data_IF_571434496857
#
_entry.id   IF_571434496857
#
_cell.length_a   1.000
_cell.length_b   1.000
_cell.length_c   1.000
_cell.angle_alpha   90.00
_cell.angle_beta   90.00
_cell.angle_gamma   90.00
#
_symmetry.space_group_name_H-M   'P 1'
#
loop_
_entity.id
_entity.type
_entity.pdbx_description
1 polymer ?
#
# COMPACT_ATOMS: atom_id res chain seq x y z
N UNK A 1 7.73 -26.73 -90.12
CA UNK A 1 8.71 -27.43 -89.04
C UNK A 1 8.84 -26.01 -88.28
N UNK A 2 7.90 -25.90 -86.79
CA UNK A 2 8.10 -24.47 -85.77
C UNK A 2 7.95 -25.10 -84.49
N UNK A 3 9.46 -25.26 -84.27
CA UNK A 3 9.82 -25.44 -82.59
C UNK A 3 9.29 -24.86 -81.08
N UNK A 4 8.24 -24.51 -80.79
CA UNK A 4 7.73 -24.15 -79.71
C UNK A 4 8.56 -24.73 -78.21
N UNK A 5 9.04 -23.41 -77.83
CA UNK A 5 9.62 -23.18 -76.48
C UNK A 5 8.55 -23.49 -75.55
N UNK A 6 8.61 -24.10 -74.76
CA UNK A 6 7.76 -23.88 -73.32
C UNK A 6 8.76 -23.56 -72.29
N UNK A 7 8.58 -22.42 -71.79
CA UNK A 7 9.05 -21.60 -70.42
C UNK A 7 8.11 -22.08 -69.55
N UNK A 8 8.73 -23.16 -68.50
CA UNK A 8 7.84 -22.91 -67.43
C UNK A 8 8.48 -22.57 -66.15
N UNK A 9 7.57 -21.30 -65.59
CA UNK A 9 7.43 -20.48 -65.12
C UNK A 9 7.02 -20.94 -63.36
N UNK A 10 8.19 -21.35 -62.87
CA UNK A 10 8.49 -21.55 -61.12
C UNK A 10 8.13 -20.32 -60.31
N UNK A 11 6.65 -20.61 -59.89
CA UNK A 11 6.05 -19.74 -58.72
C UNK A 11 6.79 -20.53 -57.33
N UNK A 12 7.69 -19.27 -57.06
CA UNK A 12 8.27 -19.50 -55.18
C UNK A 12 7.15 -19.43 -54.52
N UNK A 13 6.68 -20.23 -53.66
CA UNK A 13 5.84 -19.85 -52.95
C UNK A 13 6.61 -19.86 -51.60
N UNK A 14 6.60 -18.22 -51.23
CA UNK A 14 6.79 -18.36 -49.99
C UNK A 14 6.02 -18.43 -48.51
N UNK A 15 5.87 -19.13 -48.21
CA UNK A 15 5.67 -19.69 -46.76
C UNK A 15 5.47 -19.08 -45.85
N UNK A 16 4.75 -17.76 -45.33
CA UNK A 16 5.21 -16.95 -44.33
C UNK A 16 4.68 -17.96 -42.95
N UNK A 17 5.77 -18.25 -42.40
CA UNK A 17 5.62 -18.84 -41.15
C UNK A 17 4.80 -17.99 -40.43
N UNK A 18 3.59 -18.44 -39.55
CA UNK A 18 2.78 -17.26 -38.77
C UNK A 18 3.78 -17.19 -37.80
N UNK A 19 4.11 -15.76 -37.49
CA UNK A 19 4.96 -15.59 -36.25
C UNK A 19 4.14 -15.97 -35.20
N UNK A 20 4.82 -16.20 -34.51
CA UNK A 20 4.35 -16.95 -32.83
C UNK A 20 4.10 -15.46 -32.34
N UNK A 21 2.81 -14.29 -32.33
CA UNK A 21 2.46 -13.95 -31.49
C UNK A 21 2.99 -13.96 -29.91
N UNK A 22 3.99 -13.54 -29.60
CA UNK A 22 4.40 -12.84 -28.67
C UNK A 22 3.30 -13.20 -27.12
N UNK A 23 3.24 -13.93 -26.82
CA UNK A 23 2.37 -13.93 -25.40
C UNK A 23 2.70 -13.61 -24.29
N UNK A 24 3.76 -12.78 -24.02
CA UNK A 24 4.20 -12.15 -22.81
C UNK A 24 5.10 -10.74 -23.52
N UNK A 25 5.92 -10.21 -22.47
CA UNK A 25 6.64 -8.83 -22.89
C UNK A 25 8.25 -9.39 -23.18
N UNK A 26 8.76 -10.38 -23.64
CA UNK A 26 10.04 -10.82 -23.69
C UNK A 26 10.16 -9.61 -25.12
N UNK A 27 9.47 -9.28 -25.97
CA UNK A 27 9.75 -8.57 -26.78
C UNK A 27 9.48 -6.56 -26.87
N UNK A 28 8.94 -6.51 -25.95
CA UNK A 28 8.61 -4.81 -25.52
C UNK A 28 9.82 -4.23 -25.27
N UNK A 29 10.08 -3.19 -26.04
CA UNK A 29 10.96 -2.23 -26.07
C UNK A 29 11.61 -1.65 -24.24
N UNK A 30 9.85 -1.37 -23.73
CA UNK A 30 10.66 -1.27 -21.83
C UNK A 30 11.04 -2.57 -21.24
N UNK A 31 10.65 -3.58 -21.64
CA UNK A 31 11.01 -5.08 -20.95
C UNK A 31 12.85 -5.08 -21.04
N UNK A 32 12.89 -4.43 -22.77
CA UNK A 32 14.07 -5.20 -22.77
C UNK A 32 15.50 -3.80 -22.05
N UNK A 33 14.81 -2.50 -22.03
CA UNK A 33 15.67 -1.48 -21.42
C UNK A 33 16.17 -1.76 -20.07
N UNK A 34 14.80 -2.57 -19.39
CA UNK A 34 14.90 -3.06 -17.74
C UNK A 34 15.52 -4.17 -17.68
N UNK A 35 15.61 -5.28 -18.56
CA UNK A 35 16.54 -6.33 -18.34
C UNK A 35 17.90 -6.09 -18.60
N UNK A 36 18.49 -4.81 -19.69
CA UNK A 36 19.54 -4.57 -19.51
C UNK A 36 19.87 -3.83 -18.43
N UNK A 37 19.41 -2.99 -17.69
CA UNK A 37 19.95 -2.90 -16.29
C UNK A 37 19.83 -3.64 -15.39
N UNK A 38 19.20 -4.59 -15.08
CA UNK A 38 18.96 -5.56 -14.46
C UNK A 38 20.08 -6.82 -14.17
N UNK A 39 20.76 -6.94 -15.52
CA UNK A 39 22.01 -7.65 -15.81
C UNK A 39 22.90 -6.84 -15.57
N UNK A 40 23.25 -5.24 -16.17
CA UNK A 40 24.43 -4.51 -15.46
C UNK A 40 24.44 -4.23 -14.44
N UNK A 41 23.22 -3.76 -13.76
CA UNK A 41 23.68 -3.04 -11.78
C UNK A 41 23.39 -4.03 -11.02
N UNK A 42 22.46 -5.15 -11.65
CA UNK A 42 21.97 -6.37 -10.12
C UNK A 42 22.69 -8.00 -10.55
N UNK A 43 23.76 -8.44 -11.90
CA UNK A 43 23.55 -9.26 -12.26
C UNK A 43 22.42 -10.32 -12.71
N UNK A 44 21.72 -10.25 -13.07
CA UNK A 44 20.49 -11.08 -13.36
C UNK A 44 21.33 -11.87 -14.87
N UNK A 45 21.01 -13.36 -14.79
CA UNK A 45 20.57 -13.87 -15.92
C UNK A 45 19.18 -13.32 -17.15
N UNK A 46 20.14 -12.83 -18.13
CA UNK A 46 19.40 -12.10 -19.46
C UNK A 46 18.39 -13.10 -19.96
N UNK A 47 18.63 -14.44 -20.59
CA UNK A 47 18.01 -15.40 -20.71
C UNK A 47 17.10 -15.40 -19.89
N UNK A 48 17.21 -16.11 -18.67
CA UNK A 48 16.43 -16.59 -17.53
C UNK A 48 15.04 -15.02 -17.49
N UNK A 49 15.23 -13.78 -17.20
CA UNK A 49 14.94 -12.75 -17.22
C UNK A 49 13.49 -12.76 -18.40
N UNK A 50 14.24 -13.06 -20.27
CA UNK A 50 13.36 -12.69 -20.51
C UNK A 50 12.73 -13.80 -20.94
N UNK A 51 13.10 -15.13 -20.90
CA UNK A 51 11.76 -16.46 -20.76
C UNK A 51 10.78 -15.84 -19.64
N UNK A 52 11.25 -15.36 -18.28
CA UNK A 52 10.06 -14.81 -17.62
C UNK A 52 9.61 -14.09 -17.93
N UNK A 53 9.64 -13.15 -18.68
CA UNK A 53 8.32 -11.93 -19.22
C UNK A 53 8.15 -12.54 -20.48
N UNK A 54 8.23 -13.64 -21.18
CA UNK A 54 7.39 -14.31 -21.94
C UNK A 54 6.36 -14.79 -21.45
N UNK A 55 6.45 -15.53 -19.89
CA UNK A 55 5.05 -16.36 -19.14
C UNK A 55 4.32 -15.32 -18.57
N UNK A 56 4.66 -13.65 -18.75
CA UNK A 56 3.74 -12.82 -18.23
C UNK A 56 2.72 -12.30 -18.80
N UNK A 57 1.58 -12.80 -18.60
CA UNK A 57 0.34 -11.76 -19.19
C UNK A 57 0.00 -10.35 -18.74
N UNK A 58 -0.83 -9.34 -19.76
CA UNK A 58 -1.14 -8.64 -19.85
C UNK A 58 -2.53 -8.92 -19.08
N UNK A 59 -2.95 -7.80 -18.10
CA UNK A 59 -3.88 -7.71 -17.97
C UNK A 59 -4.97 -6.27 -17.72
N UNK A 60 -5.95 -6.60 -18.95
CA UNK A 60 -6.86 -5.45 -19.47
C UNK A 60 -7.75 -4.72 -18.20
N UNK A 61 -8.18 -5.59 -17.28
CA UNK A 61 -8.84 -5.42 -15.79
C UNK A 61 -8.14 -4.64 -15.10
N UNK A 62 -6.59 -4.68 -15.17
CA UNK A 62 -5.49 -3.48 -14.38
C UNK A 62 -5.58 -1.86 -14.71
N UNK A 63 -5.73 -1.80 -15.86
CA UNK A 63 -5.78 -0.76 -16.41
C UNK A 63 -7.42 -0.03 -16.42
N UNK A 64 -8.08 -1.18 -16.56
CA UNK A 64 -9.79 -0.59 -16.31
C UNK A 64 -10.02 -0.13 -15.21
N UNK A 65 -9.27 -0.86 -13.96
CA UNK A 65 -9.42 -0.37 -12.81
C UNK A 65 -8.97 0.79 -12.60
N UNK A 66 -7.61 1.26 -13.03
CA UNK A 66 -6.70 2.63 -12.75
C UNK A 66 -7.32 3.43 -13.57
N UNK A 67 -7.98 3.35 -14.65
CA UNK A 67 -9.01 4.52 -15.28
C UNK A 67 -10.23 5.00 -15.26
N UNK A 68 -10.71 3.54 -13.77
CA UNK A 68 -12.08 4.64 -13.56
C UNK A 68 -11.67 5.71 -12.74
N UNK A 69 -12.76 6.47 -12.96
CA UNK A 69 -12.69 7.99 -12.52
C UNK A 69 -12.69 7.62 -11.11
N UNK A 70 -12.21 8.46 -10.76
CA UNK A 70 -12.09 8.67 -8.89
C UNK A 70 -14.05 8.65 -8.53
N UNK A 71 -14.22 7.83 -8.24
CA UNK A 71 -15.78 7.53 -7.47
C UNK A 71 -16.04 9.36 -6.68
N UNK A 72 -17.26 9.44 -7.27
CA UNK A 72 -17.28 11.30 -6.04
C UNK A 72 -17.17 10.61 -4.86
N UNK A 73 -16.17 11.65 -4.49
CA UNK A 73 -15.61 11.87 -3.12
C UNK A 73 -16.77 11.63 -1.93
N UNK A 74 -16.77 10.38 -1.58
CA UNK A 74 -18.27 9.90 -0.27
C UNK A 74 -17.71 11.40 0.60
N UNK A 75 -18.43 11.91 1.05
CA UNK A 75 -18.81 12.76 2.70
C UNK A 75 -17.95 11.49 3.37
N UNK A 76 -17.30 12.36 4.40
CA UNK A 76 -16.25 11.46 5.63
C UNK A 76 -17.26 10.53 6.15
N UNK A 77 -18.45 10.86 6.41
CA UNK A 77 -19.65 10.15 7.27
C UNK A 77 -19.79 8.81 6.70
N UNK A 78 -20.01 8.67 5.33
CA UNK A 78 -19.87 7.75 4.27
C UNK A 78 -19.10 7.10 4.14
N UNK A 79 -17.59 7.36 4.26
CA UNK A 79 -16.05 7.26 3.68
C UNK A 79 -15.95 5.83 4.84
N UNK A 80 -15.93 6.49 6.15
CA UNK A 80 -15.61 5.96 7.36
C UNK A 80 -16.33 4.69 7.78
N UNK A 81 -17.47 4.88 6.87
CA UNK A 81 -18.23 3.27 7.22
C UNK A 81 -18.06 2.09 6.46
N UNK A 82 -17.15 2.48 5.55
CA UNK A 82 -16.42 1.31 4.64
C UNK A 82 -15.29 0.96 5.44
N UNK A 83 -14.72 1.18 6.55
CA UNK A 83 -13.82 0.49 7.37
C UNK A 83 -14.49 -0.06 8.86
N UNK A 84 -15.46 1.00 9.36
CA UNK A 84 -15.89 1.08 11.14
C UNK A 84 -17.02 -0.02 11.22
N UNK A 85 -17.24 -1.23 10.40
CA UNK A 85 -18.52 -2.16 10.55
C UNK A 85 -17.97 -2.93 11.67
N UNK A 86 -18.88 -3.02 12.48
CA UNK A 86 -19.31 -4.19 13.45
C UNK A 86 -17.95 -5.68 13.40
N UNK A 87 -18.39 -6.30 12.11
CA UNK A 87 -17.83 -7.34 11.62
C UNK A 87 -16.32 -7.29 11.68
N UNK A 88 -15.88 -5.57 11.34
CA UNK A 88 -14.37 -5.83 11.37
C UNK A 88 -13.87 -5.08 12.20
N UNK A 89 -14.42 -4.55 13.33
CA UNK A 89 -14.31 -4.48 14.79
C UNK A 89 -14.33 -6.17 15.47
N UNK A 90 -15.24 -6.90 15.18
CA UNK A 90 -14.96 -8.28 15.53
C UNK A 90 -13.88 -8.98 15.23
N UNK A 91 -13.62 -9.04 13.84
CA UNK A 91 -12.51 -9.80 13.16
C UNK A 91 -11.15 -8.91 14.04
N UNK A 92 -10.81 -7.43 13.91
CA UNK A 92 -9.78 -7.31 14.58
C UNK A 92 -9.82 -7.52 15.96
N UNK A 93 -10.37 -7.54 16.76
CA UNK A 93 -10.29 -8.52 18.39
C UNK A 93 -9.86 -9.54 17.93
N UNK A 94 -10.24 -10.43 16.99
CA UNK A 94 -10.06 -11.51 17.15
C UNK A 94 -8.41 -11.76 16.47
N UNK A 95 -7.94 -10.88 15.32
CA UNK A 95 -6.65 -11.24 15.04
C UNK A 95 -5.74 -10.66 16.43
N UNK A 96 -6.31 -9.88 17.18
CA UNK A 96 -5.63 -9.43 18.09
C UNK A 96 -5.37 -9.92 19.21
N UNK A 97 -6.37 -11.17 19.48
CA UNK A 97 -5.98 -11.99 20.59
C UNK A 97 -5.47 -13.11 19.82
N UNK A 98 -5.52 -13.58 18.60
CA UNK A 98 -4.60 -14.85 17.70
C UNK A 98 -3.25 -14.46 18.20
N UNK A 99 -2.71 -13.16 18.05
CA UNK A 99 -1.57 -12.83 17.53
C UNK A 99 -1.04 -11.54 19.21
N UNK A 100 -1.92 -11.83 19.84
CA UNK A 100 -1.19 -11.22 21.11
C UNK A 100 0.13 -11.21 21.89
N UNK A 101 0.89 -11.95 21.69
CA UNK A 101 2.49 -12.42 21.90
C UNK A 101 3.32 -11.83 21.17
N UNK A 102 2.65 -11.96 19.84
CA UNK A 102 3.53 -10.94 18.62
C UNK A 102 3.61 -9.34 18.76
N UNK A 103 2.07 -9.32 18.65
CA UNK A 103 1.67 -7.55 19.45
C UNK A 103 2.54 -6.81 19.77
N UNK A 104 2.61 -7.68 21.30
CA UNK A 104 3.49 -7.23 22.74
C UNK A 104 5.07 -6.84 22.12
N UNK A 105 5.47 -8.00 21.57
CA UNK A 105 6.88 -8.02 21.47
C UNK A 105 6.95 -6.96 20.33
N UNK A 106 6.08 -6.69 19.52
CA UNK A 106 6.03 -5.31 18.27
C UNK A 106 6.09 -4.30 18.99
N UNK A 107 5.04 -4.23 20.58
CA UNK A 107 4.96 -2.27 21.36
C UNK A 107 6.25 -2.52 21.52
N UNK A 108 6.69 -3.33 22.60
CA UNK A 108 8.04 -3.15 23.31
C UNK A 108 9.02 -3.00 22.74
N UNK A 109 9.36 -3.26 21.10
CA UNK A 109 10.54 -3.27 20.41
C UNK A 109 10.47 -1.91 20.00
N UNK A 110 9.52 -1.77 19.01
CA UNK A 110 9.05 -0.44 18.23
C UNK A 110 7.96 0.80 19.16
N UNK A 111 7.63 0.65 19.72
CA UNK A 111 6.88 1.19 20.65
C UNK A 111 5.47 1.79 19.55
N UNK A 112 5.34 0.86 18.83
CA UNK A 112 4.08 0.92 18.14
C UNK A 112 2.80 0.35 18.51
N UNK A 113 1.94 1.64 19.30
CA UNK A 113 0.71 0.67 19.38
C UNK A 113 -0.02 -0.55 18.95
N UNK A 114 -0.67 -1.47 19.46
CA UNK A 114 -0.57 -2.88 18.73
C UNK A 114 -2.35 -2.38 18.13
N UNK A 115 -2.60 -1.64 18.90
CA UNK A 115 -4.23 -1.34 17.84
C UNK A 115 -3.98 -0.73 16.99
N UNK A 116 -2.99 0.55 16.40
CA UNK A 116 -2.54 0.67 15.46
C UNK A 116 -2.08 -0.20 14.01
N UNK A 117 -1.09 -0.98 14.66
CA UNK A 117 -0.97 -2.19 13.69
C UNK A 117 -2.08 -3.35 13.13
N UNK A 118 -3.03 -3.63 14.20
CA UNK A 118 -4.78 -4.30 14.05
C UNK A 118 -5.16 -3.54 12.88
N UNK A 119 -5.11 -2.29 12.94
CA UNK A 119 -6.16 -1.82 12.53
C UNK A 119 -5.56 -1.84 10.87
N UNK A 120 -4.29 -0.80 10.51
CA UNK A 120 -3.54 -0.90 9.66
C UNK A 120 -4.19 -2.49 8.67
N UNK A 121 -3.71 -3.58 9.22
CA UNK A 121 -3.78 -4.60 8.21
C UNK A 121 -5.49 -4.77 8.37
N UNK A 122 -6.21 -4.92 8.99
CA UNK A 122 -7.41 -4.44 9.15
C UNK A 122 -7.84 -3.80 7.93
N UNK A 123 -7.68 -2.58 7.73
CA UNK A 123 -7.65 -1.80 6.64
C UNK A 123 -7.69 -2.73 5.56
N UNK A 124 -6.13 -3.07 5.43
CA UNK A 124 -5.22 -3.30 3.98
C UNK A 124 -6.50 -4.41 3.54
N UNK A 125 -6.44 -5.44 4.40
CA UNK A 125 -6.92 -6.70 4.05
C UNK A 125 -7.50 -7.47 4.66
N UNK A 126 -8.45 -6.72 5.69
CA UNK A 126 -9.13 -7.48 6.15
C UNK A 126 -8.67 -8.41 7.10
N UNK A 127 -7.48 -8.47 7.66
CA UNK A 127 -6.99 -9.27 8.46
C UNK A 127 -6.20 -10.32 7.73
N UNK A 128 -5.89 -10.04 6.62
CA UNK A 128 -5.74 -11.08 5.59
C UNK A 128 -5.96 -11.99 4.56
N UNK A 129 -7.75 -11.95 5.18
CA UNK A 129 -8.55 -12.13 4.09
C UNK A 129 -8.53 -12.18 2.95
N UNK A 130 -8.24 -10.56 2.76
CA UNK A 130 -8.50 -9.73 1.57
C UNK A 130 -6.77 -9.69 0.47
N UNK A 131 -6.04 -10.21 0.32
CA UNK A 131 -4.57 -9.99 -0.02
C UNK A 131 -4.44 -9.56 -1.54
N UNK A 132 -5.35 -9.60 -2.04
CA UNK A 132 -5.37 -9.48 -3.63
C UNK A 132 -5.35 -11.01 -4.71
N UNK A 133 -5.68 -11.07 -5.63
CA UNK A 133 -5.63 -12.65 -6.97
C UNK A 133 -4.97 -12.09 -7.73
N UNK A 134 -4.24 -10.95 -8.04
CA UNK A 134 -3.06 -11.31 -9.39
C UNK A 134 -1.72 -11.53 -8.90
N UNK A 135 -1.24 -12.34 -9.71
CA UNK A 135 0.07 -12.14 -9.79
C UNK A 135 0.76 -11.07 -9.51
N UNK A 136 1.65 -10.89 -9.18
CA UNK A 136 2.50 -9.31 -8.91
C UNK A 136 3.35 -9.04 -10.23
N UNK A 137 3.79 -10.23 -10.73
CA UNK A 137 4.48 -10.06 -11.72
C UNK A 137 3.60 -9.76 -13.12
N UNK A 138 2.74 -10.32 -13.38
CA UNK A 138 2.03 -9.62 -13.94
C UNK A 138 0.59 -7.97 -13.88
N UNK A 139 0.65 -8.00 -12.90
CA UNK A 139 0.25 -6.37 -12.44
C UNK A 139 1.38 -5.27 -12.57
N UNK A 140 2.47 -5.95 -11.91
CA UNK A 140 3.46 -4.29 -12.49
C UNK A 140 4.07 -4.28 -14.08
N UNK A 141 4.06 -5.90 -14.26
CA UNK A 141 4.63 -5.64 -16.35
C UNK A 141 3.23 -4.59 -16.21
N UNK A 142 2.36 -4.96 -16.67
CA UNK A 142 1.07 -4.48 -17.30
C UNK A 142 1.12 -2.73 -16.97
N UNK A 143 1.45 -2.57 -15.70
CA UNK A 143 1.42 -0.96 -15.25
C UNK A 143 2.25 -0.64 -15.46
N UNK A 144 3.92 -1.29 -15.52
CA UNK A 144 4.98 -0.53 -16.24
C UNK A 144 4.81 -0.49 -17.86
N UNK A 145 4.41 -0.96 -18.56
CA UNK A 145 4.60 -0.94 -20.24
C UNK A 145 3.25 -0.61 -20.36
N UNK A 146 2.13 -0.33 -19.98
CA UNK A 146 0.66 -0.38 -20.61
C UNK A 146 0.05 0.73 -19.57
N UNK A 147 0.44 1.32 -19.22
CA UNK A 147 0.03 2.11 -18.55
C UNK A 147 1.42 3.95 -18.15
N UNK A 148 0.97 4.30 -19.26
CA UNK A 148 2.02 5.53 -19.54
C UNK A 148 2.11 6.22 -18.26
N UNK A 149 1.02 6.73 -18.07
CA UNK A 149 0.46 7.91 -16.94
C UNK A 149 1.34 7.65 -15.72
N UNK A 150 1.93 6.17 -15.19
CA UNK A 150 2.58 5.95 -14.13
C UNK A 150 3.52 5.13 -14.64
N UNK A 151 3.93 4.60 -15.41
CA UNK A 151 5.13 3.52 -16.14
C UNK A 151 6.43 3.81 -15.21
N UNK A 152 7.38 5.16 -14.67
CA UNK A 152 8.44 5.13 -14.33
C UNK A 152 8.05 4.28 -13.02
N UNK A 153 6.79 4.84 -12.38
CA UNK A 153 6.80 4.58 -10.74
C UNK A 153 6.66 3.06 -10.79
N UNK A 154 5.84 2.42 -11.79
CA UNK A 154 5.67 1.00 -11.95
C UNK A 154 6.85 0.04 -12.44
N UNK A 155 7.71 0.40 -13.27
CA UNK A 155 8.97 0.54 -13.67
C UNK A 155 9.75 -0.17 -12.45
N UNK A 156 10.08 1.11 -11.75
CA UNK A 156 10.94 0.98 -10.25
C UNK A 156 10.54 0.15 -9.87
N UNK A 157 9.28 -0.38 -9.58
CA UNK A 157 8.37 -1.38 -8.27
C UNK A 157 8.22 -2.60 -9.09
N UNK A 158 8.73 -3.18 -10.49
CA UNK A 158 8.91 -4.07 -11.13
C UNK A 158 10.05 -4.72 -10.96
N UNK A 159 11.03 -3.80 -10.98
CA UNK A 159 12.60 -3.90 -10.91
C UNK A 159 12.70 -4.47 -9.18
N UNK A 160 12.57 -3.74 -8.30
CA UNK A 160 12.36 -4.38 -6.86
C UNK A 160 11.87 -5.25 -6.47
N UNK A 161 10.77 -5.40 -7.19
CA UNK A 161 10.18 -6.97 -7.26
C UNK A 161 10.99 -8.34 -7.96
N UNK A 162 11.57 -7.92 -8.58
CA UNK A 162 12.30 -9.25 -9.90
C UNK A 162 13.47 -9.53 -8.46
N UNK A 163 13.98 -8.30 -7.68
CA UNK A 163 15.14 -7.88 -6.82
C UNK A 163 14.75 -8.70 -5.63
N UNK A 164 13.68 -8.51 -5.25
CA UNK A 164 13.11 -9.37 -3.68
C UNK A 164 13.10 -10.62 -3.96
N UNK A 165 12.49 -11.01 -4.96
CA UNK A 165 12.08 -12.58 -5.79
C UNK A 165 13.23 -13.42 -5.53
N UNK A 166 14.45 -12.99 -5.80
CA UNK A 166 15.91 -13.16 -5.99
C UNK A 166 16.31 -13.67 -4.31
N UNK A 167 16.21 -12.08 -3.98
CA UNK A 167 16.78 -12.29 -2.66
C UNK A 167 16.21 -13.25 -1.31
N UNK A 168 14.78 -13.54 -1.76
CA UNK A 168 13.84 -14.38 -0.78
C UNK A 168 13.47 -15.66 -1.29
N UNK A 169 14.31 -16.17 -2.46
CA UNK A 169 14.55 -17.18 -3.53
C UNK A 169 13.20 -17.60 -3.53
N UNK A 170 12.03 -16.64 -4.11
CA UNK A 170 10.33 -16.97 -4.02
C UNK A 170 10.58 -16.67 -5.71
N UNK A 171 9.68 -17.98 -6.24
CA UNK A 171 9.28 -17.97 -7.58
C UNK A 171 8.51 -16.32 -8.00
N UNK A 172 8.89 -15.49 -8.74
CA UNK A 172 8.11 -14.14 -8.92
C UNK A 172 6.77 -14.80 -9.89
N UNK A 173 6.20 -15.60 -10.75
CA UNK A 173 5.19 -16.19 -11.46
C UNK A 173 4.17 -16.47 -10.23
N UNK A 174 4.57 -16.98 -8.47
CA UNK A 174 3.54 -17.18 -7.84
C UNK A 174 2.82 -16.51 -6.89
N UNK A 175 3.81 -15.19 -6.59
CA UNK A 175 3.49 -14.29 -5.60
C UNK A 175 2.29 -13.71 -6.31
N UNK A 176 1.02 -13.67 -5.27
CA UNK A 176 -0.20 -12.66 -5.79
C UNK A 176 0.02 -11.65 -4.59
N UNK A 177 -0.87 -10.78 -4.94
CA UNK A 177 -0.87 -9.35 -4.61
C UNK A 177 -2.36 -8.36 -5.00
N UNK A 178 -2.42 -7.53 -4.95
CA UNK A 178 -3.23 -6.35 -5.22
C UNK A 178 -3.07 -6.17 -7.06
N UNK A 179 -4.55 -5.61 -7.94
CA UNK A 179 -4.28 -5.00 -9.20
C UNK A 179 -3.04 -4.04 -9.44
N UNK A 180 -2.75 -3.72 -8.04
CA UNK A 180 -1.32 -2.51 -8.33
C UNK A 180 0.23 -3.11 -7.68
N UNK A 181 -0.30 -3.90 -7.77
CA UNK A 181 1.28 -4.83 -6.98
C UNK A 181 1.44 -4.66 -5.96
N UNK A 182 0.68 -4.34 -4.57
CA UNK A 182 1.19 -4.42 -3.34
C UNK A 182 0.80 -5.87 -2.65
N UNK A 183 1.37 -5.69 -1.31
CA UNK A 183 1.55 -7.86 -1.73
C UNK A 183 1.34 -7.65 0.13
N UNK A 184 0.76 -9.38 0.38
CA UNK A 184 0.78 -9.68 1.90
C UNK A 184 -0.17 -8.74 2.54
N UNK A 185 0.09 -9.00 3.89
CA UNK A 185 -1.12 -8.61 4.86
C UNK A 185 -0.79 -6.84 5.44
N UNK A 186 0.36 -6.13 5.04
CA UNK A 186 0.18 -4.59 5.43
C UNK A 186 -0.03 -4.33 3.70
N UNK A 187 -0.31 -5.17 2.18
CA UNK A 187 0.05 -4.54 1.20
C UNK A 187 0.81 -3.38 0.77
N UNK A 188 2.30 -4.45 1.24
CA UNK A 188 3.73 -3.51 0.82
C UNK A 188 3.75 -3.26 -0.74
N UNK A 189 3.92 -2.48 -1.08
CA UNK A 189 5.02 -2.17 -2.52
C UNK A 189 6.17 -2.64 -2.42
N UNK A 190 6.57 -3.62 -3.45
CA UNK A 190 8.02 -4.35 -3.77
C UNK A 190 9.27 -3.30 -2.85
N UNK A 191 9.63 -1.64 -3.29
CA UNK A 191 10.04 -1.40 -2.60
C UNK A 191 9.84 -1.02 -1.02
N UNK A 192 8.69 -1.12 -0.29
CA UNK A 192 8.55 -0.63 0.69
C UNK A 192 8.84 -1.90 1.32
N UNK A 193 8.84 -3.14 0.65
CA UNK A 193 8.97 -4.56 1.60
C UNK A 193 10.93 -4.56 1.28
N UNK A 194 11.27 -4.47 0.49
CA UNK A 194 12.64 -4.21 0.26
C UNK A 194 13.42 -3.51 1.83
N UNK A 195 12.54 -1.93 1.68
CA UNK A 195 13.13 -0.84 3.15
C UNK A 195 12.64 -1.55 4.22
N UNK A 196 11.95 -2.03 4.42
CA UNK A 196 10.66 -1.97 5.80
C UNK A 196 10.62 -3.27 6.25
N UNK A 197 9.92 -4.39 5.38
CA UNK A 197 10.16 -5.94 5.66
C UNK A 197 10.98 -6.80 6.26
N UNK A 198 10.81 -7.41 7.57
CA UNK A 198 11.33 -7.97 8.61
C UNK A 198 11.19 -9.05 8.84
N UNK A 199 12.10 -10.24 8.72
CA UNK A 199 11.97 -11.11 9.74
C UNK A 199 12.04 -10.98 11.36
N UNK A 200 10.65 -11.40 11.84
CA UNK A 200 10.44 -10.90 13.33
C UNK A 200 10.37 -12.27 14.33
N UNK A 201 10.07 -13.07 13.66
CA UNK A 201 10.25 -14.38 14.01
C UNK A 201 11.42 -14.89 14.61
N UNK A 202 12.21 -14.79 13.66
CA UNK A 202 13.88 -15.34 13.11
C UNK A 202 14.19 -16.42 12.94
N UNK A 203 13.54 -16.90 11.93
CA UNK A 203 13.15 -18.07 11.20
C UNK A 203 14.44 -18.45 10.12
N UNK A 204 14.77 -16.84 9.51
CA UNK A 204 15.76 -16.58 8.37
C UNK A 204 15.23 -16.50 7.09
N UNK A 205 13.56 -16.25 7.40
CA UNK A 205 12.74 -15.57 6.34
C UNK A 205 11.93 -14.58 6.26
N UNK A 206 11.41 -13.90 5.30
CA UNK A 206 11.04 -12.39 5.74
C UNK A 206 9.74 -12.29 4.82
N UNK A 207 8.47 -13.75 5.87
CA UNK A 207 7.11 -13.74 4.78
C UNK A 207 6.02 -12.85 5.56
N UNK A 208 5.92 -12.01 4.50
CA UNK A 208 4.79 -10.97 4.57
C UNK A 208 3.60 -11.36 4.43
N UNK A 209 3.14 -12.63 3.33
CA UNK A 209 2.27 -13.39 2.63
C UNK A 209 2.07 -14.24 3.74
N UNK A 210 2.50 -14.67 4.15
CA UNK A 210 1.64 -16.30 4.74
C UNK A 210 2.17 -16.18 6.40
N UNK A 211 3.19 -15.63 6.96
CA UNK A 211 3.72 -15.50 8.19
C UNK A 211 3.34 -14.09 9.28
N UNK A 212 2.48 -14.15 10.11
CA UNK A 212 1.49 -13.13 10.52
C UNK A 212 2.86 -12.25 11.75
N UNK A 213 3.31 -12.73 12.00
CA UNK A 213 4.73 -12.05 13.29
C UNK A 213 5.55 -11.13 12.50
N UNK A 214 6.26 -11.86 10.74
CA UNK A 214 6.83 -10.74 10.08
C UNK A 214 5.66 -9.76 9.28
N UNK A 215 4.36 -9.86 9.28
CA UNK A 215 3.88 -8.44 9.12
C UNK A 215 3.48 -7.94 9.95
N UNK A 216 3.19 -8.24 11.31
CA UNK A 216 2.79 -7.77 12.25
C UNK A 216 4.43 -6.94 12.43
N UNK A 217 5.58 -6.99 12.67
CA UNK A 217 6.84 -7.12 12.63
C UNK A 217 7.30 -5.35 11.70
N UNK A 218 6.95 -6.58 10.38
CA UNK A 218 7.08 -5.44 9.76
C UNK A 218 6.09 -3.70 9.11
N UNK A 219 4.93 -4.25 9.50
CA UNK A 219 4.15 -2.80 9.61
C UNK A 219 5.03 -1.93 10.61
N UNK A 220 5.32 -2.86 12.02
CA UNK A 220 5.55 -2.11 13.11
C UNK A 220 6.90 -1.27 12.53
N UNK A 221 7.72 -2.15 12.07
CA UNK A 221 9.11 -1.23 11.67
C UNK A 221 9.00 -0.35 10.56
N UNK A 222 7.90 -0.24 9.57
CA UNK A 222 7.10 0.82 8.96
C UNK A 222 7.16 2.32 9.73
N UNK A 223 6.58 1.95 10.51
CA UNK A 223 6.03 3.39 11.19
C UNK A 223 7.43 3.76 12.23
N UNK A 224 8.14 2.99 12.57
CA UNK A 224 9.71 3.39 13.03
C UNK A 224 10.57 4.12 12.32
N UNK A 225 10.53 3.40 10.71
CA UNK A 225 10.76 4.57 9.72
C UNK A 225 10.46 5.52 9.45
N UNK A 226 9.26 5.58 9.93
CA UNK A 226 8.49 7.12 8.97
C UNK A 226 8.38 7.96 10.59
N UNK A 227 9.24 7.81 11.42
CA UNK A 227 9.32 8.95 12.45
C UNK A 227 8.09 8.46 13.84
N UNK A 228 7.49 7.40 13.67
CA UNK A 228 6.59 7.56 14.92
C UNK A 228 6.77 7.12 16.38
N UNK A 229 6.66 8.02 16.83
CA UNK A 229 6.82 8.18 18.60
C UNK A 229 6.02 7.69 19.47
N UNK A 230 6.80 6.67 20.22
CA UNK A 230 6.25 6.34 21.13
C UNK A 230 5.56 7.22 22.01
N UNK A 231 4.09 6.54 22.82
CA UNK A 231 3.50 7.18 23.68
C UNK A 231 2.74 8.77 23.39
N UNK A 232 3.25 9.37 21.93
CA UNK A 232 2.65 10.47 21.86
C UNK A 232 1.22 9.89 21.27
N UNK A 233 -0.01 11.34 21.08
CA UNK A 233 -0.93 11.17 20.74
C UNK A 233 -0.80 10.79 18.95
N UNK A 234 -2.11 10.37 18.30
CA UNK A 234 -2.54 10.41 17.20
C UNK A 234 -3.28 11.22 17.00
N UNK A 235 -4.26 11.57 17.63
CA UNK A 235 -4.94 12.77 17.37
C UNK A 235 -5.93 13.38 18.74
N UNK A 236 -6.57 14.66 18.56
CA UNK A 236 -7.46 15.02 19.68
C UNK A 236 -8.50 15.64 19.19
N UNK A 237 -9.57 15.85 19.74
CA UNK A 237 -11.21 15.73 19.23
C UNK A 237 -10.67 17.26 19.54
N UNK A 238 -10.86 18.11 18.34
CA UNK A 238 -11.21 19.92 18.82
C UNK A 238 -12.27 20.43 18.34
N UNK A 239 -12.57 21.79 18.86
CA UNK A 239 -13.68 22.78 18.22
C UNK A 239 -13.53 23.68 17.65
N UNK A 240 -14.22 24.48 16.77
CA UNK A 240 -13.75 25.90 16.16
C UNK A 240 -14.84 26.67 17.27
N UNK A 241 -14.03 27.98 17.74
CA UNK A 241 -14.31 28.71 18.50
C UNK A 241 -14.60 30.05 17.76
N UNK A 242 -15.90 30.54 17.46
CA UNK A 242 -16.39 31.56 16.09
C UNK A 242 -15.86 31.34 14.93
N UNK A 243 -14.63 31.40 14.70
CA UNK A 243 -14.15 31.26 13.05
C UNK A 243 -12.89 30.84 13.16
N UNK A 244 -12.51 29.94 12.39
CA UNK A 244 -10.97 29.49 12.29
C UNK A 244 -10.75 29.51 10.65
N UNK A 245 -9.59 30.65 11.40
CA UNK A 245 -9.05 31.53 11.04
C UNK A 245 -7.94 30.83 9.13
N UNK A 246 -7.62 29.83 9.97
CA UNK A 246 -6.62 28.92 8.88
C UNK A 246 -6.81 28.05 7.55
N UNK A 247 -6.02 28.31 6.53
CA UNK A 247 -6.38 27.68 5.66
C UNK A 247 -5.98 26.29 5.06
N UNK A 248 -5.26 25.52 6.04
CA UNK A 248 -4.56 24.54 5.92
C UNK A 248 -4.48 22.91 6.32
N UNK A 249 -6.36 23.19 6.36
CA UNK A 249 -6.88 21.95 7.19
C UNK A 249 -6.72 20.99 6.02
N UNK A 250 -6.36 19.15 6.58
CA UNK A 250 -6.20 18.30 5.96
C UNK A 250 -4.84 18.31 5.16
N UNK A 251 -3.92 19.28 5.50
CA UNK A 251 -2.77 19.61 4.84
C UNK A 251 -2.00 17.89 5.18
N UNK A 252 -1.06 17.40 4.01
CA UNK A 252 -0.62 16.19 4.38
C UNK A 252 0.58 16.61 4.72
N UNK A 253 1.40 17.04 5.22
CA UNK A 253 2.44 18.02 5.65
C UNK A 253 2.50 17.51 7.44
N UNK A 254 3.95 17.37 7.21
CA UNK A 254 4.74 17.99 9.16
C UNK A 254 3.70 18.79 10.00
N UNK A 255 3.03 18.66 11.22
CA UNK A 255 2.66 19.95 11.88
C UNK A 255 3.64 20.58 12.19
N UNK A 256 3.33 21.64 11.71
CA UNK A 256 4.40 22.73 11.95
C UNK A 256 3.68 24.09 13.36
N UNK A 257 2.77 24.04 13.00
CA UNK A 257 1.73 25.03 14.22
C UNK A 257 1.55 24.31 15.54
N UNK A 258 2.07 24.80 16.66
CA UNK A 258 1.69 24.84 17.93
C UNK A 258 0.17 24.44 18.31
N UNK A 259 -0.49 23.83 19.09
CA UNK A 259 -1.94 23.75 19.75
C UNK A 259 -2.50 25.26 20.21
N UNK A 260 -1.20 25.63 21.30
CA UNK A 260 -2.01 27.07 20.95
C UNK A 260 -1.99 28.28 19.93
N UNK A 261 -0.75 27.75 18.90
CA UNK A 261 -1.07 28.80 17.16
C UNK A 261 -2.64 28.65 17.11
N UNK A 262 -2.87 26.91 16.67
CA UNK A 262 -4.01 27.05 16.38
C UNK A 262 -5.42 27.41 17.31
N UNK A 263 -5.23 27.55 18.16
CA UNK A 263 -6.17 27.92 19.48
C UNK A 263 -6.20 29.55 19.36
N UNK A 264 -5.16 30.01 19.17
CA UNK A 264 -5.24 31.44 18.67
C UNK A 264 -5.59 31.71 17.16
N UNK A 265 -6.00 31.06 16.24
CA UNK A 265 -6.26 31.03 14.92
C UNK A 265 -8.10 30.44 15.44
N UNK A 266 -8.54 30.27 16.44
CA UNK A 266 -10.34 29.60 16.96
C UNK A 266 -10.32 28.14 16.59
N UNK A 267 -9.33 27.39 16.50
CA UNK A 267 -9.15 25.83 16.60
C UNK A 267 -8.77 25.40 18.01
N UNK A 268 -9.48 24.47 18.45
CA UNK A 268 -8.93 24.65 19.93
C UNK A 268 -9.30 22.93 20.12
N UNK A 269 -8.80 21.77 21.27
CA UNK A 269 -9.17 21.49 21.66
C UNK A 269 -10.58 21.21 22.22
N UNK A 270 -11.51 19.90 22.00
CA UNK A 270 -12.67 19.74 23.24
C UNK A 270 -12.13 20.14 24.73
N UNK A 271 -13.04 20.55 25.27
CA UNK A 271 -12.32 20.39 26.95
C UNK A 271 -12.82 18.73 27.83
N UNK A 272 -11.81 18.89 28.29
CA UNK A 272 -11.34 17.27 28.93
C UNK A 272 -10.70 16.33 27.64
N UNK A 273 -10.19 16.77 26.30
CA UNK A 273 -9.55 16.18 25.58
C UNK A 273 -7.57 16.54 26.12
N UNK A 274 -7.15 15.81 26.56
CA UNK A 274 -5.11 15.87 26.66
C UNK A 274 -4.93 16.42 25.43
N UNK A 275 -3.98 17.69 25.49
CA UNK A 275 -3.58 18.38 24.27
C UNK A 275 -2.53 19.27 25.31
N UNK A 276 -1.14 18.68 25.07
CA UNK A 276 0.24 19.99 25.12
C UNK A 276 0.11 21.14 24.49
N UNK A 277 -0.53 22.02 25.13
CA UNK A 277 -0.23 23.61 24.61
C UNK A 277 1.07 23.66 23.62
N UNK A 278 1.72 23.39 23.56
CA UNK A 278 3.70 23.49 23.54
C UNK A 278 3.25 22.16 21.98
N UNK A 279 2.82 21.19 22.05
CA UNK A 279 2.71 20.41 20.99
C UNK A 279 2.16 20.81 19.39
N UNK A 280 3.00 20.03 18.57
CA UNK A 280 2.74 20.78 17.13
C UNK A 280 1.74 19.57 16.33
N UNK A 281 0.90 20.47 15.71
CA UNK A 281 -0.38 19.82 15.42
C UNK A 281 -0.82 20.57 14.12
N UNK A 282 -1.73 19.59 13.34
CA UNK A 282 -2.37 20.34 11.98
C UNK A 282 -3.78 19.70 12.80
N UNK A 283 -4.23 21.17 11.69
CA UNK A 283 -5.79 21.30 11.58
C UNK A 283 -6.17 19.95 10.78
N UNK A 284 -7.62 19.44 11.38
CA UNK A 284 -8.04 18.54 10.81
C UNK A 284 -9.82 18.95 10.45
N UNK A 285 -10.27 18.63 9.22
CA UNK A 285 -11.94 18.73 9.15
C UNK A 285 -12.42 17.58 8.36
N UNK A 286 -13.56 17.18 9.10
CA UNK A 286 -14.34 15.96 8.20
C UNK A 286 -16.14 16.03 8.12
N UNK A 287 -16.41 16.16 7.11
CA UNK A 287 -17.70 16.35 6.86
C UNK A 287 -18.84 15.31 7.35
N UNK A 288 -18.83 15.58 8.93
CA UNK A 288 -19.97 14.55 9.68
C UNK A 288 -21.51 14.82 9.08
N UNK A 289 -22.30 13.67 9.66
CA UNK A 289 -23.41 13.60 9.95
C UNK A 289 -24.45 14.95 9.86
N UNK A 290 -23.91 15.58 10.84
CA UNK A 290 -24.33 16.82 11.84
C UNK A 290 -23.74 17.90 11.35
N UNK A 291 -22.77 17.90 10.50
CA UNK A 291 -21.61 18.99 10.34
C UNK A 291 -20.55 18.76 10.49
N UNK A 292 -19.69 19.77 10.50
CA UNK A 292 -18.03 19.52 10.35
C UNK A 292 -17.35 18.34 11.49
N UNK A 293 -16.48 17.69 11.91
CA UNK A 293 -15.97 17.36 12.63
C UNK A 293 -14.59 17.46 12.69
N UNK A 294 -13.94 18.52 13.98
CA UNK A 294 -12.85 18.87 14.03
C UNK A 294 -11.98 18.54 14.84
N UNK A 295 -10.35 18.37 14.36
CA UNK A 295 -9.54 17.26 14.89
C UNK A 295 -7.87 18.07 14.89
N UNK A 296 -7.31 17.91 16.22
CA UNK A 296 -5.80 17.95 16.21
C UNK A 296 -4.99 16.96 15.81
N UNK A 297 -4.57 17.30 14.61
CA UNK A 297 -3.42 15.87 14.29
C UNK A 297 -2.51 15.96 14.83
N UNK A 298 -1.54 14.65 15.13
CA UNK A 298 -0.26 15.07 15.57
C UNK A 298 0.66 14.54 14.89
N UNK A 299 2.25 14.37 15.43
CA UNK A 299 3.08 13.73 14.29
C UNK A 299 2.81 12.18 13.61
N UNK A 300 2.27 11.45 14.73
CA UNK A 300 1.89 10.02 15.02
C UNK A 300 0.87 9.96 13.90
N UNK A 301 0.05 11.21 13.23
CA UNK A 301 -1.53 11.38 12.56
C UNK A 301 -0.55 11.23 11.16
N UNK A 302 0.47 12.17 11.18
CA UNK A 302 1.26 12.36 9.77
C UNK A 302 2.07 10.67 9.51
N UNK A 303 2.46 10.53 10.50
CA UNK A 303 3.35 8.85 10.08
C UNK A 303 2.27 7.55 9.35
N UNK A 304 1.07 8.05 9.89
CA UNK A 304 0.10 7.41 9.69
C UNK A 304 -0.32 7.73 7.64
N UNK A 305 -0.31 8.84 7.60
CA UNK A 305 -0.36 9.36 6.42
C UNK A 305 0.58 8.68 5.24
N UNK A 306 1.95 8.41 5.80
CA UNK A 306 2.69 7.87 5.51
C UNK A 306 2.48 7.07 4.36
N UNK A 307 1.96 5.80 5.21
CA UNK A 307 1.29 4.14 4.90
C UNK A 307 0.41 4.26 3.59
N UNK A 308 -0.49 5.63 3.66
CA UNK A 308 -1.58 5.48 2.44
C UNK A 308 -1.49 7.27 2.64
N UNK A 309 -1.24 8.11 1.80
CA UNK A 309 -1.36 9.40 1.33
C UNK A 309 -2.80 10.04 1.33
N UNK A 310 -3.34 9.75 2.41
CA UNK A 310 -4.62 10.17 2.81
C UNK A 310 -5.20 10.17 3.90
N UNK A 311 -5.53 11.48 4.59
CA UNK A 311 -5.91 12.29 5.60
C UNK A 311 -7.48 11.28 6.23
N UNK A 312 -7.78 11.07 5.36
CA UNK A 312 -9.09 10.72 5.33
C UNK A 312 -8.77 8.80 6.00
N UNK A 313 -8.00 8.05 5.34
CA UNK A 313 -7.09 6.56 5.42
C UNK A 313 -6.87 6.64 6.72
N UNK A 314 -6.06 7.54 7.16
CA UNK A 314 -5.55 7.74 8.41
C UNK A 314 -6.31 7.74 9.57
N UNK A 315 -7.39 9.28 9.51
CA UNK A 315 -8.44 8.81 10.33
C UNK A 315 -9.37 7.75 10.13
N UNK A 316 -9.54 6.59 9.29
CA UNK A 316 -10.33 5.26 9.10
C UNK A 316 -9.36 4.73 10.45
N UNK A 317 -8.06 4.20 9.77
CA UNK A 317 -7.30 3.56 11.09
C UNK A 317 -6.73 3.86 11.87
N UNK A 318 -7.10 5.47 12.59
CA UNK A 318 -7.27 5.70 13.94
C UNK A 318 -8.41 5.36 15.00
N UNK A 319 -9.51 5.42 13.88
CA UNK A 319 -10.55 5.30 14.53
C UNK A 319 -11.11 3.72 14.51
N UNK A 320 -10.60 3.04 13.42
CA UNK A 320 -11.10 1.88 13.79
C UNK A 320 -10.00 1.18 14.97
N UNK A 321 -8.55 1.66 15.23
CA UNK A 321 -8.42 1.38 16.44
C UNK A 321 -8.46 1.13 17.87
N UNK A 322 -8.91 2.54 18.11
CA UNK A 322 -10.16 2.80 19.24
C UNK A 322 -10.88 2.21 19.35
N UNK A 323 -12.00 1.93 18.26
CA UNK A 323 -13.14 0.75 18.44
C UNK A 323 -12.70 -0.56 18.90
N UNK A 324 -11.65 -1.11 18.22
CA UNK A 324 -10.84 -2.59 18.26
C UNK A 324 -10.70 -2.11 19.66
N UNK A 325 -9.88 -1.76 20.63
CA UNK A 325 -9.09 -0.98 21.86
C UNK A 325 -10.52 -1.22 23.20
N UNK A 326 -11.40 -0.38 22.90
CA UNK A 326 -12.44 -0.33 23.87
C UNK A 326 -13.11 -2.31 23.30
N UNK A 327 -13.76 -2.49 22.59
CA UNK A 327 -13.53 -3.69 22.56
C UNK A 327 -13.30 -4.66 22.93
N UNK A 328 -11.77 -4.64 22.75
CA UNK A 328 -11.00 -5.74 23.71
C UNK A 328 -11.06 -5.41 25.69
N UNK A 329 -10.92 -3.96 25.87
CA UNK A 329 -11.10 -3.62 27.27
C UNK A 329 -12.66 -4.11 27.88
N UNK A 330 -13.33 -3.89 27.43
CA UNK A 330 -15.18 -4.10 27.67
C UNK A 330 -15.16 -6.00 27.69
N UNK A 331 -14.42 -6.51 26.90
CA UNK A 331 -14.38 -8.34 27.06
C UNK A 331 -13.54 -8.34 28.68
N UNK A 332 -12.46 -8.00 28.74
CA UNK A 332 -11.52 -7.75 29.71
C UNK A 332 -11.84 -7.58 30.97
N UNK A 333 -12.65 -6.91 31.54
CA UNK A 333 -13.70 -6.13 32.82
C UNK A 333 -15.01 -7.00 33.26
#
# INVERSE_FOLDING_TARGET
MRKGLSVALTVAVFMVTPGCLAKGYEAHPLTLALVERLVEEHDFDRQHLLALFGEVEKKQSIIDAMNRPAEKVKPWYEYRQIFLQEKRIDAGVEFWRQNADTLEKAQQRYGVDPAIIVAIIGVETYYGRIRGSYRVMDALSTLAFDYPKRSPFFTRELENFLILTREQEKDPLSLKGSYAGAMGYGQFMPSSYRNYAIDFDGDGVTDIWDNTEDAIGSVANYFVAHGWRPGEPVVTPAIVQGHYGGDDANALKVPEKTVAELAALGLRAREGADADAGARAMPLRYEGEDGDEYWLGFENFYVITRYNHSHRYAMAVYQLSEMIRQRMGRENS
#
